data_IF_635984589434
#
_entry.id   IF_635984589434
#
_cell.length_a   1.000
_cell.length_b   1.000
_cell.length_c   1.000
_cell.angle_alpha   90.00
_cell.angle_beta   90.00
_cell.angle_gamma   90.00
#
_symmetry.space_group_name_H-M   'P 1'
#
loop_
_entity.id
_entity.type
_entity.pdbx_description
1 polymer ?
#
# COMPACT_ATOMS: atom_id res chain seq x y z
N UNK A 1 71.68 -13.90 58.07
CA UNK A 1 70.69 -13.03 57.80
C UNK A 1 69.54 -13.27 56.26
N UNK A 2 68.34 -14.00 56.22
CA UNK A 2 67.72 -14.47 55.22
C UNK A 2 66.76 -12.74 54.94
N UNK A 3 66.90 -12.23 54.02
CA UNK A 3 66.06 -11.23 52.67
C UNK A 3 64.60 -11.71 52.57
N UNK A 4 63.76 -11.21 53.41
CA UNK A 4 62.50 -11.83 53.21
C UNK A 4 61.65 -10.52 52.14
N UNK A 5 61.54 -11.34 50.58
CA UNK A 5 60.80 -10.51 49.71
C UNK A 5 59.32 -10.60 49.66
N UNK A 6 58.76 -9.45 49.62
CA UNK A 6 57.09 -9.73 49.98
C UNK A 6 56.02 -9.43 48.87
N UNK A 7 55.78 -10.43 48.59
CA UNK A 7 54.45 -10.58 48.00
C UNK A 7 53.85 -9.63 47.16
N UNK A 8 54.36 -9.60 45.83
CA UNK A 8 54.29 -8.88 44.68
C UNK A 8 52.85 -9.97 43.88
N UNK A 9 52.75 -10.68 43.85
CA UNK A 9 51.91 -11.57 43.37
C UNK A 9 50.67 -11.67 43.97
N UNK A 10 50.26 -11.58 45.04
CA UNK A 10 48.81 -11.60 45.80
C UNK A 10 48.08 -10.11 45.22
N UNK A 11 48.66 -8.82 44.72
CA UNK A 11 47.93 -7.44 44.47
C UNK A 11 47.59 -8.24 43.32
N UNK A 12 47.91 -8.58 42.13
CA UNK A 12 48.09 -8.21 41.03
C UNK A 12 46.56 -9.03 40.82
N UNK A 13 46.37 -10.20 41.73
CA UNK A 13 45.33 -11.07 41.32
C UNK A 13 43.93 -10.61 42.04
N UNK A 14 43.97 -9.74 43.41
CA UNK A 14 42.85 -9.27 43.79
C UNK A 14 42.48 -8.15 42.49
N UNK A 15 43.08 -7.42 42.03
CA UNK A 15 42.65 -6.35 40.81
C UNK A 15 42.23 -6.77 39.72
N UNK A 16 42.76 -8.40 38.89
CA UNK A 16 41.68 -8.49 38.43
C UNK A 16 40.47 -9.30 38.25
N UNK A 17 40.51 -9.98 39.91
CA UNK A 17 39.16 -10.22 40.33
C UNK A 17 38.03 -9.00 40.43
N UNK A 18 38.63 -7.83 40.90
CA UNK A 18 37.61 -6.54 40.96
C UNK A 18 36.94 -6.03 39.74
N UNK A 19 37.88 -6.04 38.91
CA UNK A 19 37.83 -5.65 37.16
C UNK A 19 36.63 -6.74 36.54
N UNK A 20 36.84 -8.06 36.84
CA UNK A 20 35.99 -8.99 36.01
C UNK A 20 34.43 -8.99 36.97
N UNK A 21 34.40 -8.51 37.92
CA UNK A 21 33.20 -8.29 38.26
C UNK A 21 32.21 -7.31 38.00
N UNK A 22 33.25 -6.23 38.08
CA UNK A 22 32.64 -4.58 37.29
C UNK A 22 32.17 -4.92 35.96
N UNK A 23 33.22 -5.64 35.07
CA UNK A 23 32.66 -6.16 33.63
C UNK A 23 31.87 -6.97 33.44
N UNK A 24 30.93 -7.49 34.23
CA UNK A 24 30.01 -8.92 34.53
C UNK A 24 29.26 -7.97 35.05
N UNK A 25 29.07 -6.83 35.64
CA UNK A 25 28.08 -5.79 36.45
C UNK A 25 27.82 -4.66 35.34
N UNK A 26 29.01 -4.24 34.72
CA UNK A 26 28.39 -3.62 33.32
C UNK A 26 27.30 -4.40 32.24
N UNK A 27 28.12 -5.58 31.75
CA UNK A 27 27.14 -6.68 30.95
C UNK A 27 25.73 -6.86 31.51
N UNK A 28 25.92 -7.07 32.62
CA UNK A 28 24.28 -7.21 32.88
C UNK A 28 22.72 -6.04 32.99
N UNK A 29 24.24 -4.83 33.61
CA UNK A 29 23.07 -3.85 33.28
C UNK A 29 23.05 -3.29 31.35
N UNK A 30 23.70 -3.56 30.82
CA UNK A 30 23.72 -3.16 29.32
C UNK A 30 22.74 -4.10 28.93
N UNK A 31 22.56 -5.72 29.26
CA UNK A 31 21.67 -6.74 28.77
C UNK A 31 20.09 -6.08 29.78
N UNK A 32 20.10 -5.78 30.61
CA UNK A 32 18.90 -5.29 31.46
C UNK A 32 18.31 -3.62 30.41
N UNK A 33 19.06 -3.37 30.18
CA UNK A 33 18.56 -2.12 29.33
C UNK A 33 17.86 -2.30 27.89
N UNK A 34 19.03 -2.97 27.33
CA UNK A 34 18.13 -3.89 26.02
C UNK A 34 16.93 -4.32 26.29
N UNK A 35 16.98 -5.53 27.58
CA UNK A 35 15.63 -5.90 27.16
C UNK A 35 14.38 -5.13 27.78
N UNK A 36 14.72 -3.63 28.50
CA UNK A 36 14.12 -2.62 29.06
C UNK A 36 13.13 -1.56 27.54
N UNK A 37 14.43 -1.64 26.56
CA UNK A 37 14.09 -1.05 25.24
C UNK A 37 13.57 -2.08 24.63
N UNK A 38 13.65 -3.02 24.40
CA UNK A 38 12.66 -4.25 23.64
C UNK A 38 11.45 -4.24 24.37
N UNK A 39 11.38 -4.68 25.23
CA UNK A 39 10.09 -4.67 25.68
C UNK A 39 9.14 -3.42 26.14
N UNK A 40 9.89 -2.01 26.26
CA UNK A 40 9.24 -0.96 26.07
C UNK A 40 8.74 -0.51 24.58
N UNK A 41 9.50 -1.64 23.70
CA UNK A 41 9.08 -1.49 22.34
C UNK A 41 7.83 -2.44 21.89
N UNK A 42 7.93 -3.61 22.41
CA UNK A 42 6.56 -4.49 22.45
C UNK A 42 5.48 -3.81 22.68
N UNK A 43 5.63 -3.37 23.87
CA UNK A 43 4.24 -2.05 24.67
C UNK A 43 4.03 -1.22 24.28
N UNK A 44 4.85 -0.34 23.37
CA UNK A 44 4.48 0.49 22.45
C UNK A 44 3.91 0.42 21.10
N UNK A 45 4.34 -1.29 20.71
CA UNK A 45 3.28 -1.57 19.47
C UNK A 45 2.20 -2.73 20.01
N UNK A 46 1.61 -2.77 20.84
CA UNK A 46 1.09 -4.00 21.07
C UNK A 46 -0.33 -3.32 21.62
N UNK A 47 -0.37 -1.99 21.73
CA UNK A 47 -1.67 -1.48 22.09
C UNK A 47 -3.16 -1.34 20.66
N UNK A 48 -3.06 -2.09 19.94
CA UNK A 48 -3.98 -2.16 18.45
C UNK A 48 -5.07 -3.33 18.95
N UNK A 49 -5.86 -2.75 20.79
CA UNK A 49 -7.01 -3.70 20.67
C UNK A 49 -8.17 -3.70 19.89
N UNK A 50 -8.49 -4.61 19.09
CA UNK A 50 -9.33 -4.86 18.12
C UNK A 50 -10.62 -5.43 18.91
N UNK A 51 -11.52 -3.97 19.22
CA UNK A 51 -12.76 -4.07 19.93
C UNK A 51 -13.68 -5.61 18.79
N UNK A 52 -13.64 -6.72 18.97
CA UNK A 52 -14.63 -7.19 18.39
C UNK A 52 -16.34 -7.11 18.70
N UNK A 53 -15.96 -6.17 17.76
CA UNK A 53 -17.59 -5.69 17.06
C UNK A 53 -18.90 -7.35 16.61
N UNK A 54 -19.64 -7.01 18.01
CA UNK A 54 -20.07 -8.21 18.13
C UNK A 54 -21.50 -8.35 16.68
N UNK A 55 -20.99 -9.25 15.80
CA UNK A 55 -21.90 -8.72 14.51
C UNK A 55 -22.92 -9.49 14.90
N UNK A 56 -24.15 -9.10 15.37
CA UNK A 56 -25.61 -9.57 15.23
C UNK A 56 -25.85 -10.31 13.90
N UNK A 57 -26.05 -11.86 13.84
CA UNK A 57 -26.11 -12.65 13.01
C UNK A 57 -27.90 -12.22 12.66
N UNK A 58 -27.89 -11.20 11.48
CA UNK A 58 -29.40 -10.92 11.21
C UNK A 58 -29.27 -10.13 10.00
N UNK A 59 -28.89 -10.39 9.20
CA UNK A 59 -28.98 -10.06 7.38
C UNK A 59 -28.16 -10.92 6.56
N UNK A 60 -29.43 -12.12 6.15
CA UNK A 60 -28.48 -12.80 5.22
C UNK A 60 -29.48 -12.07 3.78
N UNK A 61 -28.60 -10.53 3.48
CA UNK A 61 -28.70 -9.91 2.54
C UNK A 61 -27.22 -10.02 1.50
N UNK A 62 -27.12 -10.34 0.08
CA UNK A 62 -26.66 -9.98 -0.29
C UNK A 62 -24.75 -9.07 0.49
N UNK A 63 -23.85 -9.16 0.38
CA UNK A 63 -22.82 -8.46 0.72
C UNK A 63 -22.86 -7.41 0.20
N UNK A 64 -23.77 -5.84 0.79
CA UNK A 64 -23.23 -4.83 0.12
C UNK A 64 -22.07 -4.16 0.67
N UNK A 65 -20.95 -4.28 -0.52
CA UNK A 65 -19.73 -4.17 -0.42
C UNK A 65 -19.63 -2.60 0.08
N UNK A 66 -19.09 -2.50 1.38
CA UNK A 66 -18.98 -1.38 2.24
C UNK A 66 -17.95 -0.33 1.09
N UNK A 67 -18.72 1.30 0.50
CA UNK A 67 -18.59 2.26 -0.09
C UNK A 67 -16.95 2.28 0.72
N UNK A 68 -15.58 2.80 -0.27
CA UNK A 68 -14.67 3.60 0.24
C UNK A 68 -14.65 4.57 0.66
N UNK A 69 -14.50 4.88 2.23
CA UNK A 69 -13.96 6.24 2.79
C UNK A 69 -13.06 6.82 1.43
N UNK A 70 -13.18 8.57 1.90
CA UNK A 70 -12.23 9.08 1.20
C UNK A 70 -10.87 9.35 1.66
N UNK A 71 -10.29 9.14 0.46
CA UNK A 71 -8.89 8.61 0.79
C UNK A 71 -8.07 8.92 -0.37
N UNK A 72 -7.27 9.87 -0.50
CA UNK A 72 -6.42 9.93 -1.76
C UNK A 72 -5.01 8.94 -1.97
N UNK A 73 -4.85 8.48 -2.65
CA UNK A 73 -3.57 7.43 -3.27
C UNK A 73 -2.64 8.02 -4.23
N UNK A 74 -3.20 8.76 -5.23
CA UNK A 74 -2.17 9.44 -6.17
C UNK A 74 -2.64 11.26 -6.43
N UNK A 75 -1.73 11.77 -7.11
CA UNK A 75 -1.88 12.78 -7.28
C UNK A 75 -0.88 13.14 -8.69
N UNK A 76 -2.21 14.11 -9.64
CA UNK A 76 -1.35 14.36 -11.20
C UNK A 76 -1.54 15.94 -11.14
N UNK A 77 -0.83 16.73 -10.95
CA UNK A 77 -1.56 18.16 -11.18
C UNK A 77 -2.65 18.54 -10.28
N UNK A 78 -3.43 18.76 -11.21
CA UNK A 78 -4.92 19.13 -10.01
C UNK A 78 -6.27 18.06 -9.89
N UNK A 79 -5.56 16.51 -10.52
CA UNK A 79 -6.42 15.10 -10.55
C UNK A 79 -5.96 14.97 -9.36
N UNK A 80 -6.70 14.72 -8.31
CA UNK A 80 -6.10 13.96 -7.03
C UNK A 80 -7.25 12.24 -7.40
N UNK A 81 -6.41 11.28 -7.35
CA UNK A 81 -7.11 9.92 -7.29
C UNK A 81 -7.88 9.51 -5.73
N UNK A 82 -8.74 9.17 -5.83
CA UNK A 82 -9.17 8.32 -4.65
C UNK A 82 -8.98 6.65 -4.48
N UNK A 83 -9.58 5.84 -3.64
CA UNK A 83 -8.79 4.79 -3.70
C UNK A 83 -10.24 4.48 -4.08
N UNK A 84 -10.00 3.51 -5.15
CA UNK A 84 -11.29 2.83 -6.04
C UNK A 84 -11.74 1.97 -5.33
N UNK A 85 -11.42 1.15 -4.21
CA UNK A 85 -11.77 -0.07 -4.00
C UNK A 85 -11.61 0.42 -2.22
N UNK A 86 -12.75 -0.41 -1.95
CA UNK A 86 -13.09 0.00 0.06
C UNK A 86 -11.47 -0.78 0.48
N UNK A 87 -11.32 0.01 1.22
CA UNK A 87 -10.25 -0.49 1.91
C UNK A 87 -9.89 -1.36 2.97
N UNK A 88 -11.23 -1.98 3.66
CA UNK A 88 -11.35 -3.44 3.72
C UNK A 88 -11.30 -4.41 2.68
N UNK A 89 -11.32 -3.72 1.59
CA UNK A 89 -10.91 -5.35 0.26
C UNK A 89 -10.00 -5.17 -0.81
N UNK A 90 -9.18 -3.89 -0.37
CA UNK A 90 -7.67 -3.66 -0.98
C UNK A 90 -6.56 -4.07 -0.19
N UNK A 91 -6.04 -5.17 -0.84
CA UNK A 91 -4.89 -6.06 -0.80
C UNK A 91 -3.80 -5.31 -0.46
N UNK A 92 -3.07 -4.40 -1.92
CA UNK A 92 -2.09 -4.17 -1.62
C UNK A 92 -2.63 -2.64 -2.46
N UNK A 93 -1.19 -2.04 -2.56
CA UNK A 93 -1.28 -0.18 -3.77
C UNK A 93 -0.14 -0.48 -4.47
N UNK A 94 0.10 -0.79 -5.60
CA UNK A 94 1.50 -0.74 -6.77
C UNK A 94 1.45 0.52 -7.48
N UNK A 95 2.56 0.80 -7.78
CA UNK A 95 2.81 1.18 -8.88
C UNK A 95 4.09 0.71 -10.05
N UNK A 96 3.84 1.18 -11.04
CA UNK A 96 4.57 1.02 -12.30
C UNK A 96 4.53 1.65 -13.48
N UNK A 97 5.31 1.45 -14.16
CA UNK A 97 5.52 2.08 -15.50
C UNK A 97 4.16 1.51 -16.63
N UNK A 98 3.23 2.44 -16.89
CA UNK A 98 2.53 2.29 -17.92
C UNK A 98 2.91 2.29 -19.32
N UNK A 99 1.82 2.04 -20.50
CA UNK A 99 2.27 2.56 -21.88
C UNK A 99 2.87 3.46 -22.33
N UNK A 100 2.95 4.11 -23.73
CA UNK A 100 3.41 5.76 -23.52
C UNK A 100 1.71 6.45 -23.83
N UNK A 101 2.13 7.48 -23.56
CA UNK A 101 1.12 8.27 -22.96
C UNK A 101 0.02 8.78 -21.66
N UNK A 102 0.79 7.52 -20.64
CA UNK A 102 0.36 7.51 -19.36
C UNK A 102 1.29 8.38 -18.33
N UNK A 103 0.48 9.71 -18.05
CA UNK A 103 1.48 11.02 -16.94
C UNK A 103 2.34 10.34 -15.65
N UNK A 104 3.09 10.87 -15.00
CA UNK A 104 3.58 10.13 -14.10
C UNK A 104 2.70 10.75 -12.88
N UNK A 105 2.46 9.87 -12.19
CA UNK A 105 1.58 10.27 -10.52
C UNK A 105 2.96 10.22 -9.44
N UNK A 106 2.09 10.86 -8.76
CA UNK A 106 2.82 11.43 -7.60
C UNK A 106 2.01 10.82 -6.21
N UNK A 107 2.73 9.07 -5.91
CA UNK A 107 1.74 8.54 -4.67
C UNK A 107 1.83 9.42 -3.40
N UNK A 108 0.53 8.98 -3.24
CA UNK A 108 0.26 9.30 -1.60
C UNK A 108 0.75 8.15 -0.37
N UNK A 109 1.51 7.84 0.68
CA UNK A 109 2.31 7.55 1.54
C UNK A 109 3.29 6.64 1.62
N UNK A 110 3.48 5.84 2.20
CA UNK A 110 4.64 4.94 2.65
C UNK A 110 5.21 4.33 1.37
N UNK A 111 6.17 4.30 1.00
CA UNK A 111 6.78 2.78 0.20
C UNK A 111 7.25 2.03 0.89
N UNK A 112 6.66 0.91 0.78
CA UNK A 112 6.81 -0.59 1.30
C UNK A 112 8.44 -0.74 0.74
N UNK A 113 8.64 -0.74 -0.01
CA UNK A 113 9.90 -1.66 -0.63
C UNK A 113 11.19 -0.68 -0.78
N UNK A 114 11.08 0.11 -0.23
CA UNK A 114 12.49 1.59 -0.11
C UNK A 114 13.21 0.08 1.19
N UNK A 115 14.57 0.57 1.11
CA UNK A 115 15.45 -0.11 1.63
C UNK A 115 15.33 -0.34 3.37
N UNK A 116 15.80 -0.99 4.21
CA UNK A 116 15.46 -1.17 5.25
C UNK A 116 15.99 0.10 6.44
N UNK A 117 16.99 1.13 5.81
CA UNK A 117 17.35 2.26 6.91
C UNK A 117 16.13 3.78 6.30
N UNK A 118 15.65 2.98 5.18
CA UNK A 118 14.49 4.18 5.13
C UNK A 118 13.42 4.03 5.78
N UNK A 119 13.13 2.40 6.13
CA UNK A 119 11.94 2.07 6.58
C UNK A 119 11.97 2.57 8.35
N UNK A 120 13.16 2.37 8.35
CA UNK A 120 13.40 2.53 10.09
C UNK A 120 13.37 4.17 10.15
N UNK A 121 13.95 4.87 9.34
CA UNK A 121 13.94 6.36 9.73
C UNK A 121 12.68 6.56 9.69
N UNK A 122 11.62 6.58 8.79
CA UNK A 122 10.28 6.66 8.81
C UNK A 122 9.45 6.22 9.90
N UNK A 123 9.81 4.96 10.67
CA UNK A 123 9.01 4.41 11.78
C UNK A 123 9.15 4.81 12.64
N UNK A 124 10.46 5.88 13.06
CA UNK A 124 10.87 6.40 14.40
C UNK A 124 10.65 8.20 14.11
N UNK A 125 10.60 8.34 12.95
CA UNK A 125 10.52 10.05 12.70
C UNK A 125 9.63 10.72 11.49
N UNK A 126 8.51 9.45 10.91
CA UNK A 126 7.42 9.79 10.13
C UNK A 126 6.35 9.70 11.35
N UNK A 127 5.63 11.13 11.60
CA UNK A 127 4.33 10.85 12.08
C UNK A 127 3.59 9.66 11.84
N UNK A 128 2.49 8.67 12.50
CA UNK A 128 1.79 7.69 12.45
C UNK A 128 0.08 8.52 11.75
N UNK A 129 0.40 9.15 10.38
CA UNK A 129 -0.93 9.63 10.22
C UNK A 129 -1.59 8.63 9.34
N UNK A 130 -2.47 7.77 9.52
CA UNK A 130 -3.36 6.59 8.20
C UNK A 130 -2.63 6.85 6.78
N UNK A 131 -1.41 7.02 6.74
CA UNK A 131 -1.22 6.82 4.92
C UNK A 131 -1.27 5.59 4.55
N UNK A 132 -1.35 4.62 3.29
CA UNK A 132 -1.79 3.85 2.99
C UNK A 132 0.07 3.63 2.59
N UNK A 133 0.00 2.11 2.69
CA UNK A 133 1.43 1.60 2.13
C UNK A 133 1.41 1.18 0.57
N UNK A 134 2.62 1.64 -0.10
CA UNK A 134 2.38 1.28 -1.66
C UNK A 134 3.73 0.62 -1.89
N UNK A 135 3.76 -0.09 -3.63
CA UNK A 135 4.58 -0.76 -3.51
C UNK A 135 5.04 -0.11 -4.94
N UNK A 136 6.36 -0.11 -5.47
CA UNK A 136 6.94 -0.15 -6.26
C UNK A 136 7.06 -1.38 -7.69
N UNK A 137 6.26 -1.77 -7.99
CA UNK A 137 6.52 -3.08 -8.74
C UNK A 137 7.42 -3.14 -10.26
N UNK A 138 7.74 -2.27 -11.15
CA UNK A 138 8.77 -2.43 -11.63
C UNK A 138 10.13 -1.37 -10.93
N UNK A 139 11.42 -1.07 -11.78
CA UNK A 139 11.93 -0.16 -11.43
C UNK A 139 11.86 1.30 -12.41
N UNK A 140 10.33 1.15 -13.11
CA UNK A 140 9.98 2.51 -13.85
C UNK A 140 9.83 3.31 -13.06
N UNK A 141 8.78 4.28 -13.81
CA UNK A 141 8.38 5.33 -13.74
C UNK A 141 6.86 4.47 -12.40
N UNK A 142 6.08 5.89 -12.10
CA UNK A 142 4.92 5.43 -11.27
C UNK A 142 3.68 6.37 -12.08
N UNK A 143 3.45 5.84 -13.26
CA UNK A 143 2.75 6.24 -14.42
C UNK A 143 1.19 5.30 -14.45
N UNK A 144 1.30 4.21 -13.80
CA UNK A 144 0.40 3.41 -13.50
C UNK A 144 -0.01 2.89 -11.93
N UNK A 145 -1.26 3.23 -11.40
CA UNK A 145 -1.63 3.29 -10.18
C UNK A 145 -2.45 1.62 -10.21
N UNK A 146 -1.57 0.27 -9.66
CA UNK A 146 -2.55 -0.87 -9.17
C UNK A 146 -3.39 -0.90 -8.21
N UNK A 147 -4.92 -1.14 -7.79
CA UNK A 147 -5.00 -1.32 -6.40
C UNK A 147 -5.59 -2.42 -6.39
N UNK A 148 -4.73 -3.75 -5.83
CA UNK A 148 -5.17 -5.20 -5.54
C UNK A 148 -6.55 -5.37 -4.92
N UNK A 149 -7.32 -6.38 -4.88
CA UNK A 149 -8.19 -6.91 -4.43
C UNK A 149 -8.98 -8.20 -5.18
N UNK A 150 -9.71 -9.31 -4.81
CA UNK A 150 -10.12 -10.25 -4.83
C UNK A 150 -11.18 -10.29 -6.15
N UNK A 151 -11.28 -11.05 -7.31
CA UNK A 151 -12.54 -10.72 -8.15
C UNK A 151 -13.76 -10.71 -7.75
N UNK A 152 -14.48 -9.88 -8.33
CA UNK A 152 -15.77 -9.48 -8.08
C UNK A 152 -15.95 -8.47 -6.94
N UNK A 153 -14.73 -7.94 -6.68
CA UNK A 153 -14.63 -6.48 -5.31
C UNK A 153 -15.19 -5.35 -6.52
N UNK A 154 -16.48 -4.65 -5.73
CA UNK A 154 -16.46 -3.78 -6.35
C UNK A 154 -15.93 -2.44 -6.47
N UNK A 155 -15.52 -2.24 -7.77
CA UNK A 155 -15.00 -0.81 -8.08
C UNK A 155 -15.68 0.21 -8.44
N UNK A 156 -15.14 1.57 -7.46
CA UNK A 156 -15.94 2.80 -8.04
C UNK A 156 -14.69 3.69 -8.32
N UNK A 157 -15.57 5.24 -8.69
CA UNK A 157 -14.76 6.01 -9.77
C UNK A 157 -14.02 6.66 -8.60
N UNK A 158 -12.62 6.44 -9.16
CA UNK A 158 -11.33 7.56 -8.18
C UNK A 158 -11.58 9.06 -8.29
N UNK A 159 -12.41 9.58 -9.28
CA UNK A 159 -12.88 11.16 -9.39
C UNK A 159 -13.96 11.28 -9.55
N UNK A 160 -14.54 13.05 -9.22
CA UNK A 160 -15.73 13.58 -9.85
C UNK A 160 -15.43 13.93 -11.30
N UNK A 161 -16.28 13.25 -12.15
CA UNK A 161 -16.32 13.51 -13.76
C UNK A 161 -17.36 12.97 -14.51
N UNK A 162 -17.08 12.97 -15.59
CA UNK A 162 -18.05 12.34 -16.54
C UNK A 162 -17.56 11.28 -17.77
N UNK A 163 -17.98 10.25 -17.36
CA UNK A 163 -17.65 9.15 -18.31
C UNK A 163 -17.77 9.31 -20.05
N UNK A 164 -16.39 9.44 -20.64
CA UNK A 164 -15.76 9.81 -21.84
C UNK A 164 -15.64 8.39 -22.45
N UNK A 165 -15.93 7.32 -22.38
CA UNK A 165 -15.81 6.25 -22.75
C UNK A 165 -16.02 4.79 -22.63
N UNK A 166 -15.88 3.62 -22.83
CA UNK A 166 -16.57 2.77 -22.48
C UNK A 166 -16.19 2.07 -23.32
N UNK A 167 -15.17 0.79 -23.39
CA UNK A 167 -14.27 0.04 -24.42
C UNK A 167 -13.97 -1.42 -24.10
N UNK A 168 -14.09 -2.61 -24.74
CA UNK A 168 -13.25 -3.62 -24.21
C UNK A 168 -11.95 -3.64 -23.66
N UNK A 169 -11.38 -4.12 -22.44
CA UNK A 169 -10.06 -4.37 -22.72
C UNK A 169 -9.88 -5.58 -23.47
N UNK A 170 -8.54 -5.32 -24.06
CA UNK A 170 -8.22 -7.02 -24.33
C UNK A 170 -6.70 -6.88 -24.24
N UNK A 171 -6.19 -7.64 -23.89
CA UNK A 171 -4.55 -8.18 -24.20
C UNK A 171 -4.98 -9.85 -25.22
N UNK A 172 -3.47 -9.89 -25.53
CA UNK A 172 -2.95 -10.75 -26.47
C UNK A 172 -4.26 -11.23 -27.41
N UNK A 173 -5.45 -10.77 -27.73
CA UNK A 173 -6.67 -10.89 -28.33
C UNK A 173 -7.25 -11.03 -27.88
N UNK A 174 -7.33 -11.62 -26.49
CA UNK A 174 -8.70 -12.09 -25.96
C UNK A 174 -9.72 -10.90 -24.91
N UNK A 175 -10.50 -10.58 -25.04
CA UNK A 175 -11.26 -9.51 -23.77
C UNK A 175 -11.15 -10.34 -22.46
N UNK A 176 -10.63 -8.96 -21.68
CA UNK A 176 -10.80 -9.67 -20.21
C UNK A 176 -11.22 -8.43 -19.56
N UNK A 177 -12.22 -8.14 -19.77
CA UNK A 177 -12.92 -7.15 -19.04
C UNK A 177 -12.91 -5.57 -19.97
N UNK A 178 -13.31 -4.69 -19.46
CA UNK A 178 -13.81 -2.98 -19.71
C UNK A 178 -12.86 -2.25 -19.56
N UNK A 179 -12.29 -1.25 -20.52
CA UNK A 179 -11.56 -0.26 -20.21
C UNK A 179 -13.07 0.92 -19.81
N UNK A 180 -12.45 1.88 -18.88
CA UNK A 180 -13.35 2.98 -18.87
C UNK A 180 -12.69 4.17 -18.74
N UNK A 181 -12.97 5.35 -19.43
CA UNK A 181 -12.20 6.50 -19.15
C UNK A 181 -13.54 7.42 -18.94
N UNK A 182 -12.76 8.58 -18.16
CA UNK A 182 -13.11 9.42 -17.02
C UNK A 182 -12.91 10.59 -16.91
N UNK A 183 -13.06 11.33 -18.16
CA UNK A 183 -12.86 13.18 -17.67
C UNK A 183 -13.31 13.34 -16.10
N UNK A 184 -11.81 14.31 -15.58
CA UNK A 184 -12.24 14.65 -14.35
C UNK A 184 -13.20 15.98 -14.42
N UNK A 185 -13.68 16.52 -13.40
CA UNK A 185 -14.04 17.82 -13.68
C UNK A 185 -13.15 19.17 -13.07
N UNK A 186 -12.26 18.29 -12.31
CA UNK A 186 -11.01 19.37 -12.17
C UNK A 186 -10.36 19.70 -13.10
N UNK A 187 -9.66 18.26 -14.31
CA UNK A 187 -9.04 18.60 -15.30
C UNK A 187 -9.43 18.18 -16.34
N UNK A 188 -10.30 18.67 -17.32
CA UNK A 188 -11.30 18.23 -18.57
C UNK A 188 -10.02 17.95 -19.68
N UNK A 189 -8.71 18.85 -19.80
CA UNK A 189 -7.77 18.27 -20.58
C UNK A 189 -7.29 16.91 -20.59
N UNK A 190 -7.30 16.34 -19.64
CA UNK A 190 -7.26 15.29 -18.81
C UNK A 190 -8.24 14.07 -18.91
N UNK A 191 -8.06 12.42 -18.87
CA UNK A 191 -8.93 11.24 -18.42
C UNK A 191 -8.23 10.73 -18.01
N UNK A 192 -9.32 9.66 -16.95
CA UNK A 192 -8.67 9.22 -16.38
C UNK A 192 -9.48 7.85 -16.35
N UNK A 193 -8.16 6.89 -17.15
CA UNK A 193 -8.65 5.37 -17.33
C UNK A 193 -8.64 4.45 -16.67
N UNK A 194 -9.70 3.48 -16.62
CA UNK A 194 -9.76 2.46 -15.58
C UNK A 194 -9.46 1.01 -16.32
N UNK A 195 -8.93 -0.24 -16.02
CA UNK A 195 -8.94 -1.36 -16.80
C UNK A 195 -9.12 -2.48 -15.37
N UNK A 196 -8.55 -3.33 -16.43
CA UNK A 196 -9.02 -4.97 -15.45
C UNK A 196 -10.48 -4.75 -14.89
N UNK A 197 -11.00 -4.18 -15.15
CA UNK A 197 -12.47 -4.69 -14.42
C UNK A 197 -14.21 -4.72 -15.44
N UNK A 198 -14.58 -5.62 -15.07
CA UNK A 198 -16.18 -5.89 -15.37
C UNK A 198 -16.76 -4.47 -15.69
N UNK A 199 -17.20 -3.77 -16.16
CA UNK A 199 -18.21 -2.40 -16.29
C UNK A 199 -19.42 -2.96 -15.21
N UNK A 200 -20.23 -2.30 -14.73
CA UNK A 200 -21.25 -2.06 -14.57
C UNK A 200 -22.38 -1.44 -15.26
N UNK A 201 -23.25 -2.16 -15.31
CA UNK A 201 -24.29 -2.03 -16.64
C UNK A 201 -24.61 -0.65 -16.63
N UNK A 202 -25.03 -0.08 -15.55
CA UNK A 202 -25.31 1.19 -15.32
C UNK A 202 -24.32 2.54 -15.75
N UNK A 203 -23.19 2.10 -16.26
CA UNK A 203 -22.09 3.37 -16.70
C UNK A 203 -22.04 2.93 -17.91
N UNK A 204 -22.48 4.19 -18.79
CA UNK A 204 -22.68 4.63 -19.91
C UNK A 204 -21.41 6.01 -20.35
N UNK A 205 -20.68 6.08 -21.79
CA UNK A 205 -20.46 7.20 -22.47
C UNK A 205 -21.40 8.48 -21.97
N UNK A 206 -21.40 9.67 -21.10
CA UNK A 206 -22.03 10.74 -20.66
C UNK A 206 -22.52 10.51 -18.99
N UNK A 207 -22.36 9.77 -18.56
CA UNK A 207 -22.84 9.41 -17.11
C UNK A 207 -21.66 10.05 -16.10
N UNK A 208 -22.73 10.81 -15.72
CA UNK A 208 -21.68 11.09 -14.63
C UNK A 208 -20.93 10.76 -13.07
N UNK A 209 -20.08 10.90 -12.78
CA UNK A 209 -19.53 9.69 -11.61
C UNK A 209 -19.16 10.27 -10.52
N UNK A 210 -19.13 10.34 -9.29
CA UNK A 210 -18.98 10.60 -8.58
C UNK A 210 -17.43 9.85 -7.79
N UNK A 211 -16.34 10.53 -7.14
CA UNK A 211 -15.20 9.99 -6.10
C UNK A 211 -16.14 8.84 -4.96
N UNK A 212 -15.35 7.52 -5.11
CA UNK A 212 -15.64 7.05 -3.83
C UNK A 212 -17.18 6.60 -4.24
N UNK A 213 -17.94 7.06 -4.37
CA UNK A 213 -19.10 6.94 -4.17
C UNK A 213 -20.32 5.78 -5.70
N UNK A 214 -19.83 5.99 -6.82
CA UNK A 214 -20.25 5.82 -8.08
C UNK A 214 -19.34 4.39 -8.25
N UNK A 215 -20.04 3.13 -8.04
CA UNK A 215 -19.70 2.32 -8.51
C UNK A 215 -19.42 1.86 -10.26
N UNK A 216 -18.40 1.55 -10.68
CA UNK A 216 -18.16 1.81 -11.89
C UNK A 216 -17.67 0.33 -12.87
N UNK A 217 -17.37 -0.39 -11.49
CA UNK A 217 -17.90 -2.13 -12.01
C UNK A 217 -17.23 -2.93 -10.70
N UNK A 218 -16.28 -4.18 -11.39
CA UNK A 218 -16.07 -5.15 -10.08
C UNK A 218 -14.88 -5.36 -10.96
N UNK A 219 -13.37 -6.32 -10.20
CA UNK A 219 -12.93 -6.19 -10.32
C UNK A 219 -12.56 -8.21 -11.42
N UNK A 220 -11.99 -7.95 -12.45
CA UNK A 220 -11.61 -9.38 -13.23
C UNK A 220 -10.80 -10.03 -12.71
N UNK A 221 -10.97 -11.48 -12.83
CA UNK A 221 -10.05 -12.63 -12.38
C UNK A 221 -8.70 -12.81 -13.94
N UNK A 222 -7.86 -12.02 -13.53
CA UNK A 222 -7.15 -12.12 -14.81
C UNK A 222 -5.73 -13.00 -14.63
N UNK A 223 -5.26 -13.53 -13.39
CA UNK A 223 -4.17 -14.06 -12.63
C UNK A 223 -4.14 -15.54 -13.44
N UNK A 224 -5.35 -16.33 -13.88
CA UNK A 224 -5.57 -17.21 -14.89
C UNK A 224 -4.33 -17.16 -16.07
N UNK A 225 -4.50 -16.22 -16.38
CA UNK A 225 -3.72 -15.92 -18.13
C UNK A 225 -2.75 -14.97 -18.08
N UNK A 226 -2.15 -14.34 -17.12
CA UNK A 226 -1.35 -13.77 -17.15
C UNK A 226 -0.72 -13.28 -14.97
N UNK A 227 0.52 -13.32 -15.17
CA UNK A 227 1.15 -13.86 -13.83
C UNK A 227 0.94 -11.98 -13.28
N UNK A 228 0.68 -11.42 -12.33
CA UNK A 228 0.19 -10.19 -11.99
C UNK A 228 1.47 -9.86 -10.93
N UNK A 229 2.36 -8.85 -10.90
CA UNK A 229 3.31 -8.27 -10.41
C UNK A 229 2.69 -7.76 -8.76
N UNK A 230 1.36 -7.36 -8.65
CA UNK A 230 1.08 -7.50 -7.41
C UNK A 230 0.92 -8.37 -6.66
N UNK A 231 1.34 -9.74 -7.19
CA UNK A 231 1.49 -11.35 -6.52
C UNK A 231 2.58 -10.90 -5.39
N UNK A 232 3.66 -10.42 -6.12
CA UNK A 232 4.79 -10.44 -4.55
C UNK A 232 4.57 -10.09 -4.16
N UNK A 233 3.68 -8.79 -3.51
CA UNK A 233 3.29 -8.10 -2.16
C UNK A 233 2.19 -8.11 -1.72
N UNK A 234 1.31 -9.30 -2.15
CA UNK A 234 -0.12 -9.77 -1.85
C UNK A 234 0.33 -11.28 -1.15
N UNK A 235 -0.98 -12.13 -0.67
CA UNK A 235 -1.22 -13.30 -0.21
C UNK A 235 -2.17 -14.09 -1.05
N UNK A 236 -2.40 -12.78 -2.12
CA UNK A 236 -3.63 -13.55 -2.66
C UNK A 236 -2.74 -13.56 -4.53
N UNK A 237 -3.36 -13.73 -5.84
CA UNK A 237 -2.99 -13.76 -6.80
C UNK A 237 -2.95 -12.54 -7.78
N UNK A 238 -2.95 -11.40 -7.11
CA UNK A 238 -2.71 -10.27 -7.19
C UNK A 238 -3.40 -9.65 -8.15
N UNK A 239 -4.74 -10.26 -8.57
CA UNK A 239 -5.36 -9.35 -8.88
C UNK A 239 -6.04 -8.12 -8.74
N UNK A 240 -6.59 -7.16 -9.70
CA UNK A 240 -6.40 -5.63 -9.40
C UNK A 240 -7.09 -4.99 -10.23
N UNK A 241 -7.80 -3.61 -9.91
CA UNK A 241 -8.07 -2.19 -11.04
C UNK A 241 -6.58 -1.72 -11.42
N UNK A 242 -6.54 -1.42 -12.31
CA UNK A 242 -5.54 -0.19 -12.94
C UNK A 242 -5.81 1.38 -12.62
N UNK A 243 -5.32 2.01 -12.30
CA UNK A 243 -5.76 3.47 -13.09
C UNK A 243 -4.72 4.45 -13.28
N UNK A 244 -5.06 4.69 -14.82
CA UNK A 244 -4.11 5.68 -15.27
C UNK A 244 -4.64 7.10 -15.92
N UNK A 245 -3.79 8.27 -15.60
CA UNK A 245 -3.92 9.24 -15.92
C UNK A 245 -3.41 9.32 -17.36
N UNK A 246 -4.14 10.08 -18.90
CA UNK A 246 -3.62 10.08 -19.87
C UNK A 246 -3.95 11.89 -20.56
N UNK A 247 -3.16 12.52 -21.15
CA UNK A 247 -4.20 13.34 -22.10
C UNK A 247 -5.19 13.02 -22.92
N UNK A 248 -6.48 14.00 -22.56
CA UNK A 248 -7.75 13.75 -23.39
C UNK A 248 -7.51 13.59 -25.15
N UNK A 249 -6.43 14.10 -25.38
CA UNK A 249 -6.21 14.43 -26.92
C UNK A 249 -5.78 12.45 -27.01
N UNK A 250 -5.33 12.09 -26.09
CA UNK A 250 -4.63 10.45 -26.30
C UNK A 250 -6.03 9.66 -26.59
N UNK A 251 -7.01 10.08 -26.44
CA UNK A 251 -8.04 9.17 -26.61
C UNK A 251 -8.57 8.62 -28.07
N UNK A 252 -8.59 7.48 -28.50
CA UNK A 252 -9.06 7.05 -29.57
C UNK A 252 -10.11 7.14 -29.57
N UNK A 253 -11.41 7.66 -29.77
CA UNK A 253 -12.83 7.35 -29.88
C UNK A 253 -12.94 6.19 -30.98
N UNK A 254 -12.89 4.86 -30.54
CA UNK A 254 -13.10 3.74 -31.48
C UNK A 254 -14.40 3.73 -31.66
#
# INVERSE_FOLDING_TARGET
MPSSRPNRRRRVERREVRTARRARRFALLTLLAIVLVIALLLTAFGGASQSLQRISVADIGAPTQTQPYPQIVAVHGPVRLQMPISQGHATAIGYHSADDGAMTLSPIGQQGNEGVVQRVFHAVFGGGGGHPLWYQLDGGSTSALDVGATPGTDVFSPVDGTVVGVSPYIVAGHRFGSRIDIQPQSAPSLVVTLTQLRSDPAITVGKNVVSGRTKIGAVVNLAPYEQQALAHFTNDAGNHVSVEVRPAAALVLS
#
